data_IF_381559521792
#
_entry.id   IF_381559521792
#
_cell.length_a   1.000
_cell.length_b   1.000
_cell.length_c   1.000
_cell.angle_alpha   90.00
_cell.angle_beta   90.00
_cell.angle_gamma   90.00
#
_symmetry.space_group_name_H-M   'P 1'
#
loop_
_entity.id
_entity.type
_entity.pdbx_description
1 polymer ?
#
# COMPACT_ATOMS: atom_id res chain seq x y z
N UNK A 1 4.19 -25.45 26.27
CA UNK A 1 3.19 -25.63 24.92
C UNK A 1 1.86 -24.52 24.97
N UNK A 2 1.57 -23.97 26.14
CA UNK A 2 0.59 -23.01 25.80
C UNK A 2 0.71 -21.71 25.55
N UNK A 3 1.80 -21.13 25.93
CA UNK A 3 2.14 -19.97 25.28
C UNK A 3 2.55 -19.73 23.79
N UNK A 4 2.51 -20.91 22.68
CA UNK A 4 2.59 -20.94 21.57
C UNK A 4 1.07 -21.19 20.73
N UNK A 5 0.03 -21.90 21.37
CA UNK A 5 -1.19 -22.10 21.23
C UNK A 5 -2.05 -20.44 20.87
N UNK A 6 -1.46 -20.10 22.68
CA UNK A 6 -2.85 -18.45 23.24
C UNK A 6 -2.21 -17.44 22.22
N UNK A 7 -0.58 -17.86 21.68
CA UNK A 7 -0.18 -16.32 20.69
C UNK A 7 -0.66 -17.04 19.33
N UNK A 8 -1.08 -18.14 18.62
CA UNK A 8 -1.40 -18.68 16.96
C UNK A 8 -3.15 -18.17 17.28
N UNK A 9 -3.77 -18.58 18.37
CA UNK A 9 -5.30 -17.91 18.93
C UNK A 9 -5.10 -16.36 19.19
N UNK A 10 -4.10 -15.70 19.66
CA UNK A 10 -4.80 -14.14 19.59
C UNK A 10 -4.38 -13.37 17.87
N UNK A 11 -3.59 -14.17 16.89
CA UNK A 11 -3.10 -13.90 15.94
C UNK A 11 -4.42 -14.27 15.08
N UNK A 12 -4.92 -15.55 15.26
CA UNK A 12 -6.14 -15.71 14.37
C UNK A 12 -7.33 -14.60 14.31
N UNK A 13 -7.62 -14.90 16.09
CA UNK A 13 -8.87 -13.92 16.44
C UNK A 13 -8.43 -12.27 15.76
N UNK A 14 -7.14 -11.73 15.72
CA UNK A 14 -6.92 -10.43 15.24
C UNK A 14 -7.13 -10.61 13.92
N UNK A 15 -6.46 -11.62 13.00
CA UNK A 15 -6.42 -11.65 11.25
C UNK A 15 -8.08 -11.44 10.99
N UNK A 16 -8.85 -12.56 11.91
CA UNK A 16 -10.22 -12.62 11.45
C UNK A 16 -10.85 -10.90 11.89
N UNK A 17 -11.11 -10.68 12.81
CA UNK A 17 -11.45 -9.35 13.19
C UNK A 17 -10.98 -8.09 12.29
N UNK A 18 -9.65 -7.99 11.27
CA UNK A 18 -9.00 -7.22 10.70
C UNK A 18 -9.79 -7.28 9.04
N UNK A 19 -10.25 -8.64 8.70
CA UNK A 19 -10.79 -9.01 7.73
C UNK A 19 -12.70 -8.62 7.89
N UNK A 20 -12.92 -8.48 8.57
CA UNK A 20 -14.17 -8.29 9.13
C UNK A 20 -14.50 -6.80 8.75
N UNK A 21 -13.30 -6.04 9.45
CA UNK A 21 -13.35 -4.41 9.22
C UNK A 21 -13.19 -3.96 7.65
N UNK A 22 -11.96 -4.72 7.18
CA UNK A 22 -12.40 -4.73 5.86
C UNK A 22 -13.25 -4.78 5.23
N UNK A 23 -13.96 -5.80 4.91
CA UNK A 23 -15.14 -6.22 4.52
C UNK A 23 -16.55 -5.22 4.84
N UNK A 24 -16.24 -4.56 5.89
CA UNK A 24 -17.06 -3.82 6.04
C UNK A 24 -17.17 -2.35 5.43
N UNK A 25 -15.90 -2.01 5.43
CA UNK A 25 -15.18 -0.33 4.97
C UNK A 25 -15.15 -0.86 3.35
N UNK A 26 -14.96 -1.64 3.10
CA UNK A 26 -14.52 -1.97 1.36
C UNK A 26 -15.26 -2.57 0.66
N UNK A 27 -16.20 -2.08 -0.09
CA UNK A 27 -17.43 -2.70 -0.66
C UNK A 27 -16.92 -4.08 -2.11
N UNK A 28 -16.36 -3.27 -2.33
CA UNK A 28 -15.87 -3.89 -3.49
C UNK A 28 -14.92 -5.12 -3.10
N UNK A 29 -15.48 -6.37 -3.38
CA UNK A 29 -14.94 -7.80 -3.20
C UNK A 29 -13.51 -8.04 -4.00
N UNK A 30 -12.99 -7.70 -4.82
CA UNK A 30 -12.07 -7.54 -5.50
C UNK A 30 -10.76 -6.88 -4.78
N UNK A 31 -10.97 -5.51 -4.57
CA UNK A 31 -9.96 -4.74 -3.53
C UNK A 31 -10.15 -5.39 -2.03
N UNK A 32 -11.22 -5.41 -1.81
CA UNK A 32 -11.02 -6.35 -0.01
C UNK A 32 -10.18 -7.78 -0.29
N UNK A 33 -10.07 -8.19 -1.22
CA UNK A 33 -9.17 -9.99 -1.59
C UNK A 33 -8.21 -9.35 -1.48
N UNK A 34 -8.09 -8.21 -2.55
CA UNK A 34 -6.39 -7.56 -2.44
C UNK A 34 -5.74 -7.25 -1.45
N UNK A 35 -5.87 -6.20 -0.30
CA UNK A 35 -6.06 -6.08 0.46
C UNK A 35 -5.27 -6.93 1.18
N UNK A 36 -6.23 -8.08 1.88
CA UNK A 36 -6.30 -9.19 2.79
C UNK A 36 -4.92 -10.01 2.08
N UNK A 37 -4.82 -10.25 1.13
CA UNK A 37 -3.27 -11.07 0.38
C UNK A 37 -1.96 -9.94 1.20
N UNK A 38 -2.15 -8.40 0.89
CA UNK A 38 -1.08 -7.37 0.85
C UNK A 38 -0.88 -7.71 2.52
N UNK A 39 -1.95 -7.80 3.07
CA UNK A 39 -1.85 -7.91 4.54
C UNK A 39 -0.89 -8.96 5.29
N UNK A 40 -1.34 -9.94 4.30
CA UNK A 40 -0.58 -11.47 4.28
C UNK A 40 1.13 -11.33 4.18
N UNK A 41 0.87 -10.83 3.15
CA UNK A 41 2.43 -10.83 2.37
C UNK A 41 3.23 -9.43 3.06
N UNK A 42 2.90 -8.78 3.57
CA UNK A 42 3.65 -7.92 4.78
C UNK A 42 3.82 -8.85 5.66
N UNK A 43 3.03 -9.37 6.49
CA UNK A 43 3.30 -10.51 7.35
C UNK A 43 4.24 -11.41 7.33
N UNK A 44 4.21 -12.43 6.29
CA UNK A 44 5.36 -13.05 6.15
C UNK A 44 6.60 -11.90 5.73
N UNK A 45 6.58 -10.60 5.52
CA UNK A 45 8.21 -10.03 5.39
C UNK A 45 8.43 -9.16 7.21
N UNK A 46 7.77 -9.92 8.03
CA UNK A 46 7.60 -9.30 9.59
C UNK A 46 7.50 -7.88 9.56
N UNK A 47 6.74 -7.60 8.72
CA UNK A 47 5.90 -5.99 8.82
C UNK A 47 4.39 -6.42 8.87
N UNK A 48 4.05 -5.34 9.31
CA UNK A 48 2.50 -4.19 9.73
C UNK A 48 1.81 -4.09 8.69
N UNK A 49 0.87 -4.21 7.95
CA UNK A 49 -0.17 -3.44 7.01
C UNK A 49 -1.19 -3.05 7.79
N UNK A 50 -1.49 -2.09 8.32
CA UNK A 50 -3.11 -1.54 8.99
C UNK A 50 -3.81 -0.53 7.64
N UNK A 51 -5.15 -0.86 7.29
CA UNK A 51 -5.90 0.01 6.79
C UNK A 51 -6.56 1.34 7.64
N UNK A 52 -6.00 2.27 7.72
CA UNK A 52 -6.52 3.40 8.49
C UNK A 52 -8.31 3.31 8.81
N UNK A 53 -8.53 3.84 9.90
CA UNK A 53 -10.19 3.85 10.20
C UNK A 53 -11.26 4.59 9.13
N UNK A 54 -10.64 5.90 8.80
CA UNK A 54 -11.34 6.59 8.01
C UNK A 54 -11.41 6.09 6.33
N UNK A 55 -10.08 4.89 5.80
CA UNK A 55 -10.85 3.98 4.79
C UNK A 55 -12.30 3.96 4.85
N UNK A 56 -12.67 4.36 3.48
CA UNK A 56 -13.99 4.42 2.79
C UNK A 56 -13.97 3.92 1.35
N UNK A 57 -14.38 2.56 0.95
CA UNK A 57 -14.64 2.65 -0.75
C UNK A 57 -16.00 1.89 -0.90
N UNK A 58 -17.13 2.30 -1.19
CA UNK A 58 -18.45 1.92 -1.73
C UNK A 58 -17.94 1.12 -2.32
N UNK A 59 -19.58 0.61 -2.49
CA UNK A 59 -19.59 -0.10 -4.67
C UNK A 59 -19.37 1.11 -5.35
N UNK A 60 -17.47 0.54 -6.10
CA UNK A 60 -16.98 1.33 -6.97
C UNK A 60 -17.76 0.92 -7.93
N UNK A 61 -18.32 1.89 -9.17
CA UNK A 61 -19.17 1.98 -10.26
C UNK A 61 -18.60 1.72 -11.02
N UNK A 62 -17.11 1.69 -11.46
CA UNK A 62 -16.26 1.28 -12.60
C UNK A 62 -15.18 0.31 -12.24
N UNK A 63 -15.20 -1.27 -13.09
CA UNK A 63 -14.75 -1.84 -12.71
C UNK A 63 -12.60 -1.51 -13.31
N UNK A 64 -12.46 -0.61 -13.99
CA UNK A 64 -11.50 0.10 -14.81
C UNK A 64 -10.56 0.76 -13.32
N UNK A 65 -11.33 1.39 -12.81
CA UNK A 65 -10.82 1.71 -11.55
C UNK A 65 -10.61 0.96 -10.60
N UNK A 66 -11.26 0.02 -9.91
CA UNK A 66 -10.89 -1.39 -9.50
C UNK A 66 -9.61 -2.00 -9.84
N UNK A 67 -9.74 -2.21 -11.34
CA UNK A 67 -7.81 -2.36 -11.91
C UNK A 67 -6.97 -1.72 -11.83
N UNK A 68 -7.02 -0.54 -11.95
CA UNK A 68 -6.13 0.32 -11.64
C UNK A 68 -5.72 0.69 -9.90
N UNK A 69 -6.26 1.04 -9.36
CA UNK A 69 -6.60 0.93 -7.90
C UNK A 69 -5.51 -0.35 -7.12
N UNK A 70 -5.96 -1.39 -7.82
CA UNK A 70 -5.55 -2.55 -7.10
C UNK A 70 -3.82 -3.22 -8.01
N UNK A 71 -3.94 -2.19 -8.84
CA UNK A 71 -2.52 -2.19 -9.74
C UNK A 71 -1.04 -1.36 -9.41
N UNK A 72 -2.16 0.18 -9.22
CA UNK A 72 -1.42 0.61 -8.49
C UNK A 72 -0.42 0.87 -6.86
N UNK A 73 -1.92 0.06 -6.13
CA UNK A 73 -1.71 -0.27 -4.57
C UNK A 73 -0.73 -1.13 -4.14
N UNK A 74 -0.93 -2.18 -5.55
CA UNK A 74 -0.02 -3.43 -5.61
C UNK A 74 1.81 -2.56 -5.69
N UNK A 75 1.95 -2.06 -6.42
CA UNK A 75 3.22 -1.15 -7.05
C UNK A 75 3.76 -0.09 -5.72
N UNK A 76 2.85 0.46 -5.14
CA UNK A 76 3.25 0.81 -3.76
C UNK A 76 3.58 0.34 -3.08
N UNK A 77 2.78 -0.40 -2.36
CA UNK A 77 3.13 -1.53 -1.52
C UNK A 77 4.62 -2.56 -1.69
N UNK A 78 4.44 -2.86 -2.71
CA UNK A 78 5.85 -3.44 -2.79
C UNK A 78 6.84 -2.85 -2.58
N UNK A 79 6.71 -1.50 -3.15
CA UNK A 79 7.51 -0.10 -3.20
C UNK A 79 7.92 0.15 -1.30
N UNK A 80 6.85 0.15 -0.54
CA UNK A 80 7.12 0.14 0.62
C UNK A 80 7.85 -1.20 1.51
N UNK A 81 7.38 -2.19 1.32
CA UNK A 81 8.32 -3.37 1.58
C UNK A 81 9.26 -3.69 1.07
N UNK A 82 9.96 -3.06 -0.23
CA UNK A 82 11.86 -3.20 -0.64
C UNK A 82 12.02 -1.77 0.20
N UNK A 83 11.41 -0.45 0.57
CA UNK A 83 12.38 0.20 0.91
C UNK A 83 12.39 -0.08 2.36
N UNK A 84 11.94 -1.06 3.30
CA UNK A 84 11.77 -1.20 4.83
C UNK A 84 12.66 -2.83 4.24
N UNK A 85 13.03 -3.52 3.62
CA UNK A 85 13.50 -4.61 3.45
C UNK A 85 15.09 -4.71 4.46
N UNK A 86 15.04 -5.47 5.57
CA UNK A 86 16.53 -5.28 6.08
C UNK A 86 16.13 -4.73 7.54
N UNK A 87 15.22 -4.00 7.85
CA UNK A 87 14.83 -3.67 9.10
C UNK A 87 14.20 -4.62 9.90
N UNK A 88 14.19 -4.70 11.39
CA UNK A 88 13.45 -5.95 12.20
C UNK A 88 12.04 -6.17 11.89
N UNK A 89 11.85 -5.16 11.96
CA UNK A 89 10.40 -4.63 12.18
C UNK A 89 9.92 -3.29 11.28
N UNK A 90 8.52 -2.94 10.78
CA UNK A 90 8.40 -1.61 10.68
C UNK A 90 7.12 -1.97 10.00
N UNK A 91 6.28 -0.46 9.78
CA UNK A 91 4.64 -0.22 9.76
C UNK A 91 4.50 0.26 8.48
N UNK A 92 3.35 -0.49 7.82
CA UNK A 92 2.87 0.59 6.64
C UNK A 92 1.20 0.52 6.84
N UNK A 93 0.69 2.02 6.99
CA UNK A 93 -0.25 2.41 6.55
C UNK A 93 -1.21 2.85 5.36
N UNK A 94 -2.17 2.51 5.05
CA UNK A 94 -2.73 2.20 3.69
C UNK A 94 -4.09 3.49 4.01
N UNK A 95 -4.67 4.36 3.44
CA UNK A 95 -5.74 4.87 3.24
C UNK A 95 -6.43 5.43 2.02
N UNK A 96 -7.77 4.86 2.17
CA UNK A 96 -8.19 4.81 0.66
C UNK A 96 -9.98 5.22 1.22
N UNK A 97 -9.79 6.21 -0.07
CA UNK A 97 -11.13 7.01 -0.21
C UNK A 97 -11.85 7.08 -1.44
N UNK A 98 -13.03 6.58 -1.83
CA UNK A 98 -13.45 6.69 -3.11
C UNK A 98 -14.66 8.00 -2.19
N UNK A 99 -14.70 9.18 -3.52
CA UNK A 99 -16.05 10.23 -3.21
C UNK A 99 -16.21 10.77 -4.62
N UNK A 100 -17.41 11.12 -5.41
CA UNK A 100 -17.74 12.32 -6.16
C UNK A 100 -16.91 11.52 -7.57
N UNK A 101 -16.91 9.83 -7.49
CA UNK A 101 -15.85 9.41 -8.97
C UNK A 101 -14.75 9.08 -8.99
N UNK A 102 -13.88 9.89 -7.56
CA UNK A 102 -12.22 9.97 -7.52
C UNK A 102 -12.15 9.08 -6.53
N UNK A 103 -11.36 7.80 -6.79
CA UNK A 103 -10.10 6.84 -6.21
C UNK A 103 -9.04 7.84 -5.29
N UNK A 104 -9.01 7.79 -4.19
CA UNK A 104 -7.72 8.00 -3.60
C UNK A 104 -6.86 7.13 -3.14
N UNK A 105 -5.74 6.96 -2.49
CA UNK A 105 -5.11 6.28 -1.68
C UNK A 105 -3.90 6.73 -1.55
N UNK A 106 -3.63 6.66 0.14
CA UNK A 106 -2.29 7.10 0.37
C UNK A 106 -1.24 5.66 1.05
N UNK A 107 -0.24 5.03 0.74
CA UNK A 107 0.43 4.23 1.24
C UNK A 107 1.88 5.05 1.96
N UNK A 108 1.94 5.09 3.29
CA UNK A 108 2.31 5.49 4.16
C UNK A 108 3.42 3.95 4.80
N UNK A 109 4.83 4.92 5.05
CA UNK A 109 5.73 3.63 5.35
C UNK A 109 6.76 4.18 6.71
N UNK A 110 7.71 3.11 7.68
CA UNK A 110 7.84 3.76 8.16
C UNK A 110 9.60 3.73 8.39
N UNK A 111 9.78 3.50 6.68
CA UNK A 111 11.04 3.01 6.06
C UNK A 111 12.19 4.85 5.95
N UNK A 112 13.45 4.54 4.82
CA UNK A 112 14.67 5.30 4.97
C UNK A 112 13.62 6.63 4.96
N UNK A 113 12.71 6.22 3.99
CA UNK A 113 12.08 8.01 3.18
C UNK A 113 12.69 8.16 1.74
N UNK A 114 12.37 9.43 1.59
CA UNK A 114 12.46 10.17 0.26
C UNK A 114 13.13 11.20 0.68
N UNK A 115 14.55 11.94 0.63
CA UNK A 115 15.13 13.19 0.11
C UNK A 115 13.93 14.12 -0.70
N UNK A 116 13.67 15.22 -0.12
CA UNK A 116 13.09 15.86 -1.05
C UNK A 116 13.15 16.80 -2.43
N UNK A 117 14.77 16.09 -2.72
CA UNK A 117 15.49 16.90 -3.85
C UNK A 117 14.75 15.14 -4.96
N UNK A 118 14.12 14.67 -4.62
CA UNK A 118 14.58 12.86 -4.95
C UNK A 118 13.24 12.70 -5.40
N UNK A 119 12.08 13.56 -4.82
CA UNK A 119 10.64 13.12 -4.50
C UNK A 119 9.87 13.03 -5.94
N UNK A 120 10.43 14.07 -6.55
CA UNK A 120 10.25 13.75 -8.16
C UNK A 120 10.59 12.55 -8.88
N UNK A 121 11.73 13.07 -9.18
CA UNK A 121 12.29 11.88 -9.55
C UNK A 121 12.29 9.96 -9.22
N UNK A 122 11.57 9.83 -8.21
CA UNK A 122 11.34 8.08 -7.50
C UNK A 122 10.49 7.63 -9.01
N UNK A 123 9.76 8.72 -9.77
CA UNK A 123 8.38 7.90 -10.65
C UNK A 123 9.43 8.00 -12.01
N UNK A 124 10.42 8.32 -11.83
CA UNK A 124 11.22 8.36 -13.57
C UNK A 124 11.93 6.77 -13.71
N UNK A 125 11.74 6.21 -14.74
CA UNK A 125 12.58 5.00 -15.29
C UNK A 125 13.41 4.90 -14.98
N UNK A 126 14.30 3.93 -13.61
CA UNK A 126 15.50 3.80 -13.95
C UNK A 126 16.26 4.27 -12.51
N UNK A 127 15.74 4.87 -12.20
CA UNK A 127 16.10 6.18 -11.18
C UNK A 127 15.79 5.42 -9.69
N UNK A 128 16.08 4.45 -9.34
CA UNK A 128 16.39 3.39 -8.23
C UNK A 128 18.21 3.92 -7.96
N UNK A 129 18.92 4.22 -7.34
CA UNK A 129 20.30 4.43 -6.57
C UNK A 129 20.28 3.26 -5.98
N UNK A 130 21.43 2.80 -6.23
CA UNK A 130 22.07 2.13 -5.71
C UNK A 130 22.13 0.42 -5.07
N UNK A 131 20.93 -0.09 -5.75
CA UNK A 131 20.18 -1.51 -5.15
C UNK A 131 20.32 -2.26 -6.84
N UNK A 132 21.17 -3.23 -7.09
CA UNK A 132 21.32 -3.82 -7.94
C UNK A 132 20.65 -5.26 -7.71
N UNK A 133 18.99 -5.19 -7.67
CA UNK A 133 18.64 -6.20 -8.50
C UNK A 133 18.05 -6.22 -9.23
N UNK A 134 17.40 -7.15 -10.40
CA UNK A 134 16.52 -6.70 -11.62
C UNK A 134 15.42 -6.62 -11.16
N UNK A 135 14.53 -5.92 -12.03
CA UNK A 135 13.14 -5.53 -11.77
C UNK A 135 12.51 -4.81 -10.63
N UNK A 136 13.47 -3.79 -10.02
CA UNK A 136 13.55 -3.35 -9.15
C UNK A 136 13.75 -1.46 -9.89
N UNK A 137 12.91 -0.82 -9.51
CA UNK A 137 12.41 0.28 -9.53
C UNK A 137 11.71 0.66 -10.63
N UNK A 138 10.90 -0.34 -11.56
CA UNK A 138 9.63 0.17 -12.13
C UNK A 138 8.50 0.27 -11.84
N UNK A 139 8.50 -0.51 -11.09
CA UNK A 139 6.96 -0.22 -10.44
C UNK A 139 6.41 1.48 -9.68
N UNK A 140 7.00 1.89 -9.52
CA UNK A 140 6.55 3.52 -9.47
C UNK A 140 6.51 4.03 -11.05
N UNK A 141 7.53 4.00 -11.65
CA UNK A 141 6.81 4.76 -12.94
C UNK A 141 5.71 4.33 -13.94
N UNK A 142 5.73 2.91 -13.49
CA UNK A 142 4.66 2.00 -13.94
C UNK A 142 3.18 2.76 -13.36
N UNK A 143 3.19 2.61 -12.10
CA UNK A 143 2.06 3.54 -11.08
C UNK A 143 1.56 4.94 -11.82
N UNK A 144 2.69 5.98 -11.88
CA UNK A 144 2.48 7.26 -12.59
C UNK A 144 1.98 7.39 -14.02
N UNK A 145 2.56 6.19 -14.88
CA UNK A 145 2.10 6.10 -16.21
C UNK A 145 0.66 5.98 -16.36
N UNK A 146 -0.07 4.71 -15.09
CA UNK A 146 -1.29 4.63 -15.39
C UNK A 146 -2.30 5.54 -14.91
N UNK A 147 -1.76 5.84 -13.53
CA UNK A 147 -2.47 7.40 -13.05
C UNK A 147 -3.07 8.11 -13.74
N UNK A 148 -2.39 8.93 -14.63
CA UNK A 148 -1.90 9.74 -15.81
C UNK A 148 -2.80 9.36 -17.34
N UNK A 149 -2.86 8.36 -17.43
CA UNK A 149 -3.77 8.09 -18.21
C UNK A 149 -5.40 8.16 -18.00
N UNK A 150 -5.50 8.11 -16.52
CA UNK A 150 -7.03 8.41 -16.17
C UNK A 150 -6.85 9.80 -15.59
N UNK A 151 -5.92 10.54 -16.09
CA UNK A 151 -6.23 12.04 -15.27
C UNK A 151 -5.87 12.69 -14.01
N UNK A 152 -5.15 11.47 -13.35
CA UNK A 152 -4.84 11.30 -12.02
C UNK A 152 -3.44 11.64 -12.02
N UNK A 153 -3.05 12.12 -10.64
CA UNK A 153 -2.10 12.34 -10.05
C UNK A 153 -1.32 11.53 -8.87
N UNK A 154 -0.08 11.18 -8.92
CA UNK A 154 0.59 10.86 -7.90
C UNK A 154 1.94 11.38 -7.36
N UNK A 155 1.76 11.77 -6.09
CA UNK A 155 3.15 12.13 -5.27
C UNK A 155 3.92 11.36 -4.15
N UNK A 156 5.10 11.95 -3.56
CA UNK A 156 5.85 11.78 -2.96
C UNK A 156 5.75 12.55 -2.08
N UNK A 157 5.67 12.14 -0.45
CA UNK A 157 5.61 12.96 0.38
C UNK A 157 6.58 12.03 1.55
N UNK A 158 6.67 12.96 2.88
CA UNK A 158 6.66 12.49 4.14
C UNK A 158 6.00 11.97 5.01
N UNK A 159 6.12 10.46 5.30
CA UNK A 159 5.37 9.73 6.38
C UNK A 159 4.96 10.10 7.13
N UNK A 160 4.22 10.19 8.43
CA UNK A 160 3.97 10.53 9.68
C UNK A 160 4.60 9.03 10.44
N UNK A 161 4.50 7.87 9.72
CA UNK A 161 5.80 7.09 10.24
C UNK A 161 6.99 7.24 10.49
N UNK A 162 7.39 8.18 9.97
CA UNK A 162 8.90 8.37 9.84
C UNK A 162 9.65 8.41 8.46
N UNK A 163 8.97 7.84 7.57
CA UNK A 163 9.43 7.12 6.26
C UNK A 163 8.86 7.75 4.86
N UNK A 164 8.41 7.23 4.16
CA UNK A 164 7.82 8.02 2.81
C UNK A 164 6.40 7.68 2.71
N UNK A 165 5.63 8.73 2.09
CA UNK A 165 4.31 8.84 1.79
C UNK A 165 3.70 8.63 0.33
N UNK A 166 3.17 7.96 -0.52
CA UNK A 166 2.78 7.83 -1.90
C UNK A 166 1.68 7.93 -1.56
N UNK A 167 0.96 9.37 -2.17
CA UNK A 167 -0.49 9.46 -2.29
C UNK A 167 -0.67 9.50 -4.16
N UNK A 168 -1.71 9.03 -4.39
CA UNK A 168 -2.67 8.84 -5.49
C UNK A 168 -3.60 9.44 -5.29
N UNK A 169 -4.24 10.17 -6.94
CA UNK A 169 -5.74 10.24 -6.99
C UNK A 169 -6.08 10.02 -8.70
N UNK A 170 -7.56 9.61 -8.88
CA UNK A 170 -7.51 9.24 -10.38
C UNK A 170 -9.41 8.78 -10.08
#
# INVERSE_FOLDING_TARGET
>A
YGKLEEYVLQTAHRYQADIGDIQHRIKSPVVAGFLISKIQRATECGFTLTLAEESLVPDCPNEKQVTVLVTVLGNLIENALDAMSGQAEGEIGLLLHYQDGWLSGEVSDDGPGIPQSQRRAVFDRGQRADTLRPGQGVGLSVAREIVEQYDGEIIAGESLLGGACMEVVF
#
